data_IF_779212207524
#
_entry.id   IF_779212207524
#
_cell.length_a   1.000
_cell.length_b   1.000
_cell.length_c   1.000
_cell.angle_alpha   90.00
_cell.angle_beta   90.00
_cell.angle_gamma   90.00
#
_symmetry.space_group_name_H-M   'P 1'
#
loop_
_entity.id
_entity.type
_entity.pdbx_description
1 polymer ?
#
# COMPACT_ATOMS: atom_id res chain seq x y z
N UNK A 1 -2.71 5.25 11.32
CA UNK A 1 -2.26 5.79 9.87
C UNK A 1 -1.48 7.30 10.76
N UNK A 2 -0.41 7.46 9.69
CA UNK A 2 0.64 8.50 10.00
C UNK A 2 0.36 9.76 8.49
N UNK A 3 -0.06 9.16 7.75
CA UNK A 3 -0.33 9.73 6.72
C UNK A 3 -1.04 9.58 5.71
N UNK A 4 -1.64 10.35 4.80
CA UNK A 4 -2.63 9.70 3.86
C UNK A 4 -2.00 10.45 2.37
N UNK A 5 -2.87 9.97 0.94
CA UNK A 5 -2.01 10.55 0.06
C UNK A 5 -3.20 10.36 -1.13
N UNK A 6 -3.92 10.58 -2.06
CA UNK A 6 -4.37 10.98 -2.93
C UNK A 6 -3.14 10.69 -4.41
N UNK A 7 -3.42 10.10 -5.17
CA UNK A 7 -2.98 9.67 -6.16
C UNK A 7 -1.26 9.83 -6.38
N UNK A 8 -0.61 8.90 -4.90
CA UNK A 8 0.65 8.69 -4.24
C UNK A 8 1.43 8.83 -5.64
N UNK A 9 2.81 9.34 -5.11
CA UNK A 9 4.24 8.97 -6.07
C UNK A 9 4.47 7.79 -5.46
N UNK A 10 4.84 7.11 -6.51
CA UNK A 10 5.72 5.47 -5.84
C UNK A 10 6.98 5.43 -6.50
N UNK A 11 8.16 5.38 -5.35
CA UNK A 11 9.51 5.22 -5.33
C UNK A 11 9.41 3.20 -5.39
N UNK A 12 9.89 2.85 -6.01
CA UNK A 12 10.68 1.48 -6.22
C UNK A 12 11.38 1.21 -5.76
N UNK A 13 11.53 0.16 -5.03
CA UNK A 13 12.39 -0.38 -3.99
C UNK A 13 14.26 -0.28 -4.89
N UNK A 14 15.05 -0.04 -3.92
CA UNK A 14 16.58 -0.26 -5.16
C UNK A 14 17.31 -1.36 -5.34
N UNK A 15 16.58 -2.71 -4.55
CA UNK A 15 16.54 -4.32 -5.89
C UNK A 15 15.83 -4.21 -6.79
N UNK A 16 14.47 -3.64 -6.54
CA UNK A 16 13.40 -4.04 -7.83
C UNK A 16 14.48 -3.13 -9.24
N UNK A 17 15.12 -1.71 -8.82
CA UNK A 17 15.42 -0.85 -9.33
C UNK A 17 16.94 -1.67 -10.57
N UNK A 18 17.23 -2.46 -9.64
CA UNK A 18 18.57 -3.07 -9.76
C UNK A 18 18.14 -4.06 -10.76
N UNK A 19 17.10 -4.82 -10.64
CA UNK A 19 16.88 -6.07 -11.64
C UNK A 19 15.65 -6.08 -12.68
N UNK A 20 15.22 -4.88 -12.56
CA UNK A 20 14.18 -4.66 -13.71
C UNK A 20 13.72 -2.82 -14.25
N UNK A 21 14.08 -2.93 -15.58
CA UNK A 21 14.25 -2.36 -16.15
C UNK A 21 13.29 -0.93 -16.55
N UNK A 22 12.23 -1.70 -16.47
CA UNK A 22 10.49 -0.91 -16.22
C UNK A 22 11.07 -0.12 -14.69
N UNK A 23 11.03 -0.82 -13.71
CA UNK A 23 11.12 -0.04 -12.63
C UNK A 23 11.98 1.25 -12.31
N UNK A 24 13.40 0.40 -13.47
CA UNK A 24 14.74 1.56 -13.02
C UNK A 24 14.23 3.08 -13.69
N UNK A 25 13.55 3.10 -14.50
CA UNK A 25 13.17 4.41 -14.93
C UNK A 25 12.01 5.44 -14.21
N UNK A 26 11.78 4.58 -13.05
CA UNK A 26 11.24 5.16 -12.18
C UNK A 26 11.81 5.41 -10.70
N UNK A 27 13.30 5.38 -10.77
CA UNK A 27 13.89 5.42 -9.64
C UNK A 27 13.75 6.40 -8.98
N UNK A 28 13.53 7.88 -9.45
CA UNK A 28 12.92 8.70 -9.02
C UNK A 28 11.92 9.01 -8.46
N UNK A 29 10.99 8.42 -9.07
CA UNK A 29 9.77 8.39 -8.34
C UNK A 29 8.90 8.18 -9.41
N UNK A 30 7.60 7.59 -9.77
CA UNK A 30 6.53 7.51 -10.74
C UNK A 30 5.27 8.59 -10.03
N UNK A 31 5.33 9.21 -10.71
CA UNK A 31 3.52 10.23 -10.41
C UNK A 31 2.25 9.56 -10.19
N UNK A 32 1.35 10.02 -9.57
CA UNK A 32 0.11 9.09 -9.27
C UNK A 32 -0.61 9.31 -10.79
N UNK A 33 -1.27 8.22 -11.04
CA UNK A 33 -2.00 7.80 -11.83
C UNK A 33 -2.36 6.15 -12.35
N UNK A 34 -3.36 5.95 -13.17
CA UNK A 34 -3.56 4.62 -13.12
C UNK A 34 -2.68 3.72 -13.49
N UNK A 35 -1.68 4.00 -13.79
CA UNK A 35 -0.43 2.69 -14.12
C UNK A 35 0.30 2.55 -13.06
N UNK A 36 0.36 3.51 -11.51
CA UNK A 36 0.99 3.28 -10.72
C UNK A 36 0.52 2.28 -9.29
N UNK A 37 1.53 1.53 -8.96
CA UNK A 37 0.95 0.65 -8.27
C UNK A 37 0.31 0.92 -7.31
N UNK A 38 0.49 1.79 -6.54
CA UNK A 38 -0.61 2.09 -5.13
C UNK A 38 -1.61 2.78 -5.37
N UNK A 39 -2.08 2.89 -7.16
CA UNK A 39 -3.74 3.28 -7.01
C UNK A 39 -3.85 4.37 -6.80
N UNK A 40 -5.25 4.91 -6.67
CA UNK A 40 -5.64 6.17 -6.54
C UNK A 40 -5.37 6.49 -5.54
N UNK A 41 -5.44 5.91 -4.28
CA UNK A 41 -5.27 6.30 -2.72
C UNK A 41 -4.38 5.56 -1.89
N UNK A 42 -3.37 5.84 -0.75
CA UNK A 42 -2.59 5.14 -0.31
C UNK A 42 -2.89 5.83 1.27
N UNK A 43 -2.69 4.90 2.48
CA UNK A 43 -2.71 5.12 3.91
C UNK A 43 -1.53 4.55 4.66
N UNK A 44 -0.62 5.40 4.60
CA UNK A 44 0.58 5.31 5.49
C UNK A 44 0.15 4.81 6.80
N UNK A 45 1.00 3.18 7.13
CA UNK A 45 0.56 2.90 8.82
C UNK A 45 2.34 3.54 9.60
N UNK A 46 1.99 3.96 10.77
CA UNK A 46 3.13 4.20 11.60
C UNK A 46 3.33 3.27 13.00
N UNK A 47 4.51 2.94 13.31
CA UNK A 47 4.71 3.00 14.04
C UNK A 47 5.44 3.47 15.63
N UNK A 48 5.11 3.67 16.73
CA UNK A 48 5.66 4.55 17.09
C UNK A 48 6.50 5.84 16.91
N UNK A 49 5.54 6.38 16.10
CA UNK A 49 5.66 7.62 15.26
C UNK A 49 6.38 7.63 14.23
N UNK A 50 7.31 6.59 13.76
CA UNK A 50 8.12 6.15 12.08
C UNK A 50 7.33 5.70 11.18
N UNK A 51 7.19 6.30 10.30
CA UNK A 51 6.78 5.14 8.70
C UNK A 51 7.55 3.59 8.89
N UNK A 52 6.22 2.73 8.97
CA UNK A 52 6.58 1.54 9.20
C UNK A 52 6.77 0.86 8.03
N UNK A 53 7.01 1.48 6.85
CA UNK A 53 7.09 1.12 5.35
C UNK A 53 5.89 0.33 4.57
N UNK A 54 4.55 0.08 5.51
CA UNK A 54 3.38 -0.88 5.44
C UNK A 54 2.77 0.32 4.94
N UNK A 55 1.54 0.19 4.12
CA UNK A 55 0.57 0.67 3.21
C UNK A 55 -0.54 0.11 3.39
N UNK A 56 -1.77 0.51 3.02
CA UNK A 56 -3.07 0.48 2.77
C UNK A 56 -3.25 1.05 1.79
N UNK A 57 -3.05 0.66 0.46
CA UNK A 57 -2.97 1.29 -1.01
C UNK A 57 -4.19 0.33 -2.05
N UNK A 58 -4.46 1.37 -2.94
CA UNK A 58 -4.95 0.90 -4.10
C UNK A 58 -4.17 -0.11 -5.31
N UNK A 59 -4.93 -0.63 -6.00
CA UNK A 59 -3.73 -1.28 -7.09
C UNK A 59 -3.83 -0.92 -8.57
N UNK A 60 -2.95 -0.47 -9.51
CA UNK A 60 -3.26 -0.70 -10.93
C UNK A 60 -3.87 -2.02 -11.85
N UNK A 61 -3.20 -3.11 -10.90
CA UNK A 61 -3.73 -4.78 -11.14
C UNK A 61 -5.04 -5.08 -10.25
N UNK A 62 -6.08 -5.05 -9.96
CA UNK A 62 -7.04 -5.50 -9.36
C UNK A 62 -7.00 -7.21 -9.10
N UNK A 63 -6.91 -7.61 -10.21
CA UNK A 63 -6.82 -9.27 -10.50
C UNK A 63 -5.69 -9.49 -9.89
N UNK A 64 -5.08 -8.93 -9.24
CA UNK A 64 -3.84 -9.47 -8.13
C UNK A 64 -3.87 -9.68 -6.76
N UNK A 65 -5.26 -8.54 -6.53
CA UNK A 65 -5.48 -8.85 -4.79
C UNK A 65 -6.48 -10.32 -4.27
N UNK A 66 -5.63 -10.59 -3.03
CA UNK A 66 -5.51 -12.13 -2.59
C UNK A 66 -4.60 -12.65 -3.11
N UNK A 67 -3.82 -12.06 -4.02
CA UNK A 67 -2.51 -13.05 -4.31
C UNK A 67 -1.57 -12.49 -3.08
N UNK A 68 -0.83 -13.70 -2.63
CA UNK A 68 0.79 -13.73 -1.63
C UNK A 68 1.97 -12.94 -2.67
N UNK A 69 1.64 -11.92 -3.01
CA UNK A 69 2.20 -11.04 -4.44
C UNK A 69 3.55 -10.30 -3.64
N UNK A 70 2.92 -9.24 -2.41
CA UNK A 70 3.26 -8.25 -1.72
C UNK A 70 4.25 -7.92 -0.18
N UNK A 71 5.37 -7.48 -0.41
CA UNK A 71 6.01 -7.61 1.11
C UNK A 71 5.64 -6.65 1.95
N UNK A 72 4.23 -6.83 2.37
CA UNK A 72 3.41 -6.83 3.62
C UNK A 72 2.62 -5.40 3.37
N UNK A 73 2.40 -4.69 2.29
CA UNK A 73 1.05 -3.74 1.96
C UNK A 73 0.27 -4.40 1.67
N UNK A 74 -0.97 -4.10 1.89
CA UNK A 74 -2.41 -4.42 2.14
C UNK A 74 -2.95 -3.93 0.85
N UNK A 75 -3.56 -3.86 -0.36
CA UNK A 75 -4.11 -3.87 -1.34
C UNK A 75 -5.49 -3.96 -1.56
N UNK A 76 -6.20 -2.75 -2.02
CA UNK A 76 -7.67 -2.49 -2.27
C UNK A 76 -8.00 -2.40 -3.52
N UNK A 77 -8.86 -2.77 -3.91
CA UNK A 77 -9.75 -2.65 -5.42
C UNK A 77 -9.75 -0.56 -4.81
N UNK A 78 -9.38 0.48 -6.30
CA UNK A 78 -9.69 1.73 -5.84
C UNK A 78 -10.91 2.17 -5.42
N UNK A 79 -11.75 2.00 -6.17
CA UNK A 79 -13.28 2.49 -5.16
C UNK A 79 -12.96 2.33 -3.82
N UNK A 80 -13.11 1.32 -3.52
CA UNK A 80 -12.82 1.07 -2.06
C UNK A 80 -11.68 1.37 -1.20
N UNK A 81 -10.66 1.82 -1.77
CA UNK A 81 -9.92 2.43 -0.99
C UNK A 81 -9.61 4.17 -1.17
N UNK A 82 -10.50 4.47 -1.88
CA UNK A 82 -11.25 5.86 -1.76
C UNK A 82 -12.15 6.23 -0.45
N UNK A 83 -12.94 4.95 -0.88
CA UNK A 83 -13.98 5.23 0.26
C UNK A 83 -13.54 5.06 1.72
N UNK A 84 -12.49 4.48 1.71
CA UNK A 84 -11.61 3.85 3.18
C UNK A 84 -11.12 5.14 3.31
N UNK A 85 -10.05 5.82 2.57
CA UNK A 85 -9.71 6.95 2.51
C UNK A 85 -10.43 8.16 3.48
N UNK A 86 -11.48 8.51 2.48
CA UNK A 86 -12.37 9.96 2.97
C UNK A 86 -12.80 9.24 4.62
N UNK A 87 -13.33 8.06 5.17
CA UNK A 87 -13.73 7.62 6.44
C UNK A 87 -12.58 7.55 7.68
N UNK A 88 -11.42 7.37 6.97
CA UNK A 88 -10.03 7.24 7.94
C UNK A 88 -9.47 8.57 8.30
N UNK A 89 -9.20 8.72 9.57
CA UNK A 89 -8.53 9.88 9.82
C UNK A 89 -6.71 9.73 9.89
N UNK A 90 -5.89 11.14 9.68
CA UNK A 90 -4.82 10.35 10.20
C UNK A 90 -4.66 10.39 11.62
N UNK A 91 -4.05 9.43 12.39
CA UNK A 91 -4.18 9.07 13.95
C UNK A 91 -5.67 7.70 14.23
N UNK A 92 -5.53 7.27 13.37
CA UNK A 92 -6.52 6.08 13.18
C UNK A 92 -5.11 4.89 13.60
N UNK A 93 -5.94 4.16 14.60
CA UNK A 93 -5.32 2.98 14.98
C UNK A 93 -5.98 1.84 13.89
N UNK A 94 -4.70 1.11 13.79
CA UNK A 94 -4.56 0.27 12.23
C UNK A 94 -4.30 -1.60 13.06
N UNK A 95 -4.65 -2.07 13.35
CA UNK A 95 -4.39 -3.43 13.84
C UNK A 95 -4.52 -4.32 12.98
N UNK A 96 -3.32 -5.12 12.55
CA UNK A 96 -3.04 -5.99 11.21
C UNK A 96 -2.87 -7.49 11.76
N UNK A 97 -3.64 -8.04 11.39
CA UNK A 97 -4.08 -9.80 11.96
C UNK A 97 -3.16 -10.52 10.72
N UNK A 98 -2.24 -11.49 11.53
CA UNK A 98 -1.77 -12.03 10.19
C UNK A 98 -2.83 -13.40 10.18
N UNK A 99 -2.89 -13.61 8.96
CA UNK A 99 -3.65 -14.96 8.30
C UNK A 99 -3.50 -16.09 9.15
N UNK A 100 -4.36 -17.14 9.39
CA UNK A 100 -3.19 -18.04 10.51
C UNK A 100 -3.49 -17.63 11.62
N UNK A 101 -2.86 -17.05 12.20
CA UNK A 101 -2.69 -16.62 13.44
C UNK A 101 -4.08 -16.42 13.83
N UNK A 102 -4.82 -15.05 13.57
CA UNK A 102 -5.88 -14.94 13.69
C UNK A 102 -7.03 -15.81 13.95
N UNK A 103 -7.13 -16.77 12.81
CA UNK A 103 -8.19 -17.43 12.36
C UNK A 103 -7.85 -18.70 13.37
N UNK A 104 -6.92 -19.22 13.99
CA UNK A 104 -6.64 -20.46 14.49
C UNK A 104 -6.58 -20.19 15.75
N UNK A 105 -6.98 -19.10 16.68
CA UNK A 105 -6.32 -18.38 18.00
C UNK A 105 -7.59 -18.19 18.64
N UNK A 106 -8.37 -19.00 18.29
CA UNK A 106 -10.12 -18.80 19.13
C UNK A 106 -10.62 -17.55 18.46
N UNK A 107 -10.49 -17.77 16.98
CA UNK A 107 -11.05 -16.83 15.97
C UNK A 107 -12.71 -17.77 15.48
#
# INVERSE_FOLDING_TARGET
VGRKAEWPTWTPPAEMVARDPNAAKWKNGMPGGPENPLGARALYLYVNGQDSIYRIHGTHQPWSIGLNISSGCIRMVNDDVVDLYDRVKVGTRVIVLMQGAALYKGV
#
